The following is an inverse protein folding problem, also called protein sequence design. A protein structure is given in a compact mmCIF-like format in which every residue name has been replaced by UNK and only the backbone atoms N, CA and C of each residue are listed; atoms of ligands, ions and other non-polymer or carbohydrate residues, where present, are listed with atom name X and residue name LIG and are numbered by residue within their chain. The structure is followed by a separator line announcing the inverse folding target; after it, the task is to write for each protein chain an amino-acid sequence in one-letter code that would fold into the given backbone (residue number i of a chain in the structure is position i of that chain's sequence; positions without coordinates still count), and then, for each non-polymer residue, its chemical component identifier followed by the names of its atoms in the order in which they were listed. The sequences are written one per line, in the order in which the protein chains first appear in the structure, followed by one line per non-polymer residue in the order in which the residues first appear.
data_IF_695898903564
#
_entry.id   IF_695898903564
#
_cell.length_a   1.000
_cell.length_b   1.000
_cell.length_c   1.000
_cell.angle_alpha   90.00
_cell.angle_beta   90.00
_cell.angle_gamma   90.00
#
_symmetry.space_group_name_H-M   'P 1'
#
loop_
_entity.id
_entity.type
_entity.pdbx_description
1 polymer ?
#
# COMPACT_ATOMS: atom_id res chain seq x y z
N UNK A 1 -11.22 3.05 10.76
CA UNK A 1 -11.36 4.29 10.23
C UNK A 1 -12.63 5.47 10.62
N UNK A 2 -13.70 4.35 10.46
CA UNK A 2 -14.79 5.09 10.70
C UNK A 2 -15.55 5.35 12.13
N UNK A 3 -14.81 4.39 13.24
CA UNK A 3 -14.82 3.95 14.31
C UNK A 3 -13.79 5.02 14.98
N UNK A 4 -12.96 5.37 14.37
CA UNK A 4 -11.46 6.33 14.83
C UNK A 4 -12.43 8.02 14.84
N UNK A 5 -12.89 8.08 13.43
CA UNK A 5 -13.76 9.49 13.51
C UNK A 5 -15.20 9.36 14.18
N UNK A 6 -15.63 8.55 14.76
CA UNK A 6 -16.58 8.45 15.43
C UNK A 6 -16.25 9.12 17.24
N UNK A 7 -14.74 8.83 17.28
CA UNK A 7 -14.03 8.85 18.41
C UNK A 7 -13.61 10.19 18.74
N UNK A 8 -13.42 10.94 17.68
CA UNK A 8 -13.20 12.55 17.11
C UNK A 8 -11.30 12.00 17.23
N UNK A 9 -11.20 11.25 16.99
CA UNK A 9 -9.84 10.68 16.18
C UNK A 9 -9.29 11.21 14.67
N UNK A 10 -8.67 11.79 14.48
CA UNK A 10 -8.38 12.32 12.77
C UNK A 10 -8.24 10.80 12.30
N UNK A 11 -8.45 10.85 11.03
CA UNK A 11 -8.99 9.52 9.97
C UNK A 11 -7.29 9.04 9.23
N UNK A 12 -6.22 10.26 9.44
CA UNK A 12 -4.78 10.04 9.10
C UNK A 12 -4.28 9.16 10.39
N UNK A 13 -4.40 9.23 11.30
CA UNK A 13 -3.68 8.14 12.61
C UNK A 13 -3.97 6.91 11.98
N UNK A 14 -4.77 6.26 11.65
CA UNK A 14 -5.18 5.19 10.91
C UNK A 14 -4.32 4.76 9.90
N UNK A 15 -3.39 5.86 9.02
CA UNK A 15 -2.13 5.38 7.84
C UNK A 15 -0.69 5.69 9.32
N UNK A 16 -0.42 6.41 10.36
CA UNK A 16 0.63 6.78 11.44
C UNK A 16 0.75 5.49 11.51
N UNK A 17 -0.22 4.50 12.31
CA UNK A 17 0.23 3.54 13.28
C UNK A 17 0.38 2.64 11.98
N UNK A 18 0.17 1.97 11.05
CA UNK A 18 1.03 1.15 10.05
C UNK A 18 1.85 1.66 10.03
N UNK A 19 2.26 2.55 9.69
CA UNK A 19 3.71 3.31 9.16
C UNK A 19 5.14 3.18 10.24
N UNK A 20 4.34 3.42 11.09
CA UNK A 20 5.34 2.92 12.62
C UNK A 20 5.88 1.51 12.37
N UNK A 21 4.67 0.64 12.06
CA UNK A 21 5.21 -0.95 12.07
C UNK A 21 5.90 -0.97 10.99
N UNK A 22 5.90 -0.54 10.12
CA UNK A 22 6.88 -0.70 8.85
C UNK A 22 8.12 -0.03 8.96
N UNK A 23 8.63 1.23 9.90
CA UNK A 23 9.74 1.56 10.52
C UNK A 23 10.19 0.83 11.52
N UNK A 24 9.84 -0.05 12.27
CA UNK A 24 10.43 -1.15 13.14
C UNK A 24 10.85 -1.94 12.46
N UNK A 25 9.69 -2.24 10.96
CA UNK A 25 10.27 -3.74 10.64
C UNK A 25 11.96 -3.38 9.93
N UNK A 26 11.90 -1.99 9.26
CA UNK A 26 13.00 -1.49 8.43
C UNK A 26 14.26 -1.88 9.82
N UNK A 27 13.92 -1.15 11.18
CA UNK A 27 14.71 -1.20 11.92
C UNK A 27 15.51 -1.89 12.16
N UNK A 28 14.56 -3.03 12.67
CA UNK A 28 14.75 -4.50 13.25
C UNK A 28 15.90 -5.23 12.59
N UNK A 29 15.49 -4.74 10.98
CA UNK A 29 16.99 -5.40 10.25
C UNK A 29 18.31 -5.06 10.40
N UNK A 30 18.51 -3.73 10.94
CA UNK A 30 19.59 -3.63 11.27
C UNK A 30 20.20 -4.46 12.59
N UNK A 31 20.05 -5.12 13.34
CA UNK A 31 20.21 -6.26 13.93
C UNK A 31 19.88 -7.23 13.37
N UNK A 32 21.18 -7.76 12.94
CA UNK A 32 20.61 -9.27 11.96
C UNK A 32 20.35 -10.26 12.66
N UNK A 33 19.63 -11.35 12.64
CA UNK A 33 19.89 -12.27 13.22
C UNK A 33 20.92 -13.58 13.62
N UNK A 34 21.95 -13.39 14.91
CA UNK A 34 22.33 -14.19 14.53
C UNK A 34 22.53 -16.13 14.49
N UNK A 35 23.27 -17.34 13.71
CA UNK A 35 23.29 -18.51 14.45
C UNK A 35 22.11 -18.90 15.33
N UNK A 36 21.68 -20.15 15.10
CA UNK A 36 21.01 -20.89 16.67
C UNK A 36 21.64 -21.12 17.77
N UNK A 37 22.76 -21.30 17.84
CA UNK A 37 23.74 -21.19 18.78
C UNK A 37 24.09 -20.23 19.68
N UNK A 38 23.75 -18.56 19.03
CA UNK A 38 24.00 -17.36 20.17
C UNK A 38 23.06 -16.87 20.93
N UNK A 39 23.42 -16.73 22.04
CA UNK A 39 22.61 -16.52 23.40
C UNK A 39 21.66 -15.09 23.27
N UNK A 40 21.95 -14.23 22.23
CA UNK A 40 21.35 -13.53 21.64
C UNK A 40 20.36 -13.53 20.64
N UNK A 41 20.07 -15.26 19.54
CA UNK A 41 19.12 -15.85 19.19
C UNK A 41 17.67 -15.16 19.30
N UNK A 42 17.51 -15.63 20.18
CA UNK A 42 15.88 -16.36 20.77
C UNK A 42 15.29 -14.76 20.85
N UNK A 43 16.06 -13.68 21.36
CA UNK A 43 15.62 -11.92 21.35
C UNK A 43 15.42 -11.77 19.84
N UNK A 44 16.28 -11.61 19.11
CA UNK A 44 16.65 -11.12 18.28
C UNK A 44 15.71 -11.58 17.19
N UNK A 45 15.52 -12.99 17.08
CA UNK A 45 14.59 -13.66 16.35
C UNK A 45 13.23 -13.34 16.72
N UNK A 46 12.87 -12.97 17.98
CA UNK A 46 11.26 -12.61 18.27
C UNK A 46 11.37 -11.27 17.96
N UNK A 47 12.63 -10.74 18.08
CA UNK A 47 11.77 -9.19 17.59
C UNK A 47 11.56 -8.85 16.05
N UNK A 48 12.10 -9.42 15.31
CA UNK A 48 12.28 -9.97 13.19
C UNK A 48 10.78 -10.60 13.61
N UNK A 49 10.09 -11.61 14.43
CA UNK A 49 9.23 -11.78 13.92
C UNK A 49 7.83 -10.92 14.57
N UNK A 50 7.80 -10.16 15.53
CA UNK A 50 6.70 -9.16 15.90
C UNK A 50 6.49 -8.35 15.10
N UNK A 51 8.27 -7.91 14.58
CA UNK A 51 7.79 -6.10 13.21
C UNK A 51 7.42 -6.90 11.90
N UNK A 52 7.38 -8.19 11.40
CA UNK A 52 7.09 -8.47 10.08
C UNK A 52 5.85 -8.65 10.51
N UNK A 53 5.04 -9.46 11.68
CA UNK A 53 3.40 -9.73 12.36
C UNK A 53 3.11 -8.92 12.38
N UNK A 54 3.62 -7.73 12.84
CA UNK A 54 2.91 -5.95 13.08
C UNK A 54 2.76 -5.22 11.81
N UNK A 55 3.48 -5.30 11.13
CA UNK A 55 3.40 -5.19 9.68
C UNK A 55 2.42 -5.92 8.75
N UNK A 56 2.34 -7.00 8.98
CA UNK A 56 1.15 -7.71 8.96
C UNK A 56 -0.14 -7.85 8.85
N UNK A 57 -0.21 -7.05 10.60
CA UNK A 57 -1.92 -6.24 10.75
C UNK A 57 -1.90 -4.97 10.40
N UNK A 58 -0.49 -4.24 10.29
CA UNK A 58 -0.85 -2.89 9.45
C UNK A 58 -1.03 -2.62 8.36
N UNK A 59 -0.48 -3.80 7.10
CA UNK A 59 -0.98 -3.54 6.37
C UNK A 59 -2.07 -3.49 5.65
N UNK A 60 -2.86 -4.19 5.78
CA UNK A 60 -4.87 -4.01 6.33
C UNK A 60 -4.94 -3.20 6.18
N UNK A 61 -4.72 -2.43 7.10
CA UNK A 61 -5.42 -0.99 7.70
C UNK A 61 -4.88 -0.27 6.75
N UNK A 62 -3.83 0.19 6.18
CA UNK A 62 -2.73 1.17 5.63
C UNK A 62 -3.29 0.88 4.29
N UNK A 63 -3.50 -0.10 3.49
CA UNK A 63 -4.09 -0.44 2.35
C UNK A 63 -5.91 -0.15 2.02
N UNK A 64 -6.37 -0.20 3.14
CA UNK A 64 -7.88 -0.10 3.53
C UNK A 64 -8.16 1.45 3.66
N UNK A 65 -7.23 2.44 4.35
CA UNK A 65 -7.34 3.56 4.91
C UNK A 65 -7.15 4.20 3.71
N UNK A 66 -6.11 3.83 2.94
CA UNK A 66 -5.41 4.61 1.98
C UNK A 66 -6.33 4.71 0.24
N UNK A 67 -7.23 3.28 0.68
CA UNK A 67 -8.50 3.43 -1.03
C UNK A 67 -9.62 4.14 -0.30
N UNK A 68 -9.83 3.83 1.36
CA UNK A 68 -10.86 4.63 1.39
C UNK A 68 -10.75 6.40 1.37
N UNK A 69 -9.46 6.88 1.55
CA UNK A 69 -9.25 8.29 1.58
C UNK A 69 -9.22 9.01 0.04
N UNK A 70 -8.45 7.75 -0.99
CA UNK A 70 -8.42 8.31 -2.76
C UNK A 70 -9.95 8.11 -2.75
N UNK A 71 -11.14 7.57 -2.79
CA UNK A 71 -12.56 6.93 -2.69
C UNK A 71 -13.05 8.32 -2.44
N UNK A 72 -13.08 9.03 -1.10
CA UNK A 72 -13.55 9.71 -0.52
C UNK A 72 -13.21 11.34 -1.60
N UNK A 73 -12.04 11.58 -1.70
CA UNK A 73 -11.82 12.67 -2.29
C UNK A 73 -12.09 12.20 -3.74
N UNK A 74 -12.62 11.19 -4.80
CA UNK A 74 -12.73 11.21 -5.85
C UNK A 74 -14.04 11.41 -5.73
N UNK A 75 -15.18 11.09 -4.89
CA UNK A 75 -16.46 11.68 -4.73
C UNK A 75 -16.64 13.10 -4.54
N UNK A 76 -15.97 13.92 -3.36
CA UNK A 76 -15.84 15.16 -3.69
C UNK A 76 -15.45 15.92 -4.60
N UNK A 77 -14.76 15.82 -5.16
CA UNK A 77 -13.97 16.06 -6.81
C UNK A 77 -15.01 15.84 -7.80
N UNK A 78 -15.95 14.89 -7.78
CA UNK A 78 -16.82 14.89 -9.12
C UNK A 78 -18.37 16.06 -8.39
N UNK A 79 -18.42 16.19 -7.23
CA UNK A 79 -19.11 16.86 -6.81
C UNK A 79 -19.15 18.44 -6.86
N UNK A 80 -17.98 18.71 -7.03
CA UNK A 80 -17.54 20.28 -6.91
C UNK A 80 -17.19 20.67 -8.73
N UNK A 81 -17.47 19.72 -9.39
CA UNK A 81 -17.13 19.56 -11.00
C UNK A 81 -18.09 20.46 -11.34
N UNK A 82 -18.35 21.45 -11.79
CA UNK A 82 -19.81 22.33 -12.39
C UNK A 82 -20.45 21.09 -13.34
N UNK A 83 -21.87 21.39 -13.23
CA UNK A 83 -22.69 20.70 -14.08
C UNK A 83 -22.76 21.44 -15.89
N UNK A 84 -22.64 21.10 -16.41
CA UNK A 84 -22.53 21.51 -17.64
C UNK A 84 -21.38 21.51 -18.75
N UNK A 85 -20.05 21.63 -17.85
CA UNK A 85 -18.60 20.99 -19.13
C UNK A 85 -18.04 19.47 -18.71
N UNK A 86 -19.16 18.84 -19.37
CA UNK A 86 -18.79 17.37 -19.12
C UNK A 86 -18.72 16.66 -17.67
N UNK A 87 -19.25 17.32 -16.87
CA UNK A 87 -18.88 17.01 -15.86
C UNK A 87 -18.45 15.78 -15.10
N UNK A 88 -17.48 15.40 -14.50
CA UNK A 88 -17.04 14.00 -14.42
C UNK A 88 -18.07 13.09 -13.43
N UNK A 89 -18.42 11.88 -13.66
CA UNK A 89 -19.35 11.00 -12.83
C UNK A 89 -17.70 10.70 -11.54
N UNK A 90 -18.48 10.12 -10.55
CA UNK A 90 -17.42 9.99 -9.63
C UNK A 90 -16.94 8.49 -9.72
N UNK A 91 -17.24 7.51 -10.67
CA UNK A 91 -16.88 6.22 -11.16
C UNK A 91 -15.11 7.15 -12.50
N UNK A 92 -15.73 7.89 -12.92
CA UNK A 92 -14.39 8.69 -14.08
C UNK A 92 -13.44 9.16 -12.79
N UNK A 93 -13.71 9.64 -11.56
CA UNK A 93 -12.76 10.41 -11.06
C UNK A 93 -12.33 9.67 -10.07
N UNK A 94 -12.82 8.90 -9.79
CA UNK A 94 -12.28 7.17 -8.85
C UNK A 94 -11.60 6.86 -9.69
N UNK A 95 -11.89 6.41 -11.20
CA UNK A 95 -10.54 5.77 -12.38
C UNK A 95 -9.23 6.72 -12.01
N UNK A 96 -9.65 8.10 -12.32
CA UNK A 96 -8.44 8.65 -12.42
C UNK A 96 -7.23 9.23 -11.31
N UNK A 97 -8.22 9.22 -9.68
CA UNK A 97 -7.54 9.26 -8.01
C UNK A 97 -6.68 7.92 -8.89
N UNK A 98 -7.49 7.12 -8.80
CA UNK A 98 -7.04 5.41 -8.53
C UNK A 98 -5.51 5.25 -9.76
N UNK A 99 -5.43 5.61 -10.78
CA UNK A 99 -4.95 5.71 -11.90
C UNK A 99 -2.96 6.06 -11.41
N UNK A 100 -4.01 7.76 -10.71
CA UNK A 100 -2.52 8.72 -10.71
C UNK A 100 -1.78 7.72 -8.89
N UNK A 101 -3.00 7.16 -8.60
CA UNK A 101 -2.32 6.49 -6.73
C UNK A 101 -1.61 5.64 -7.04
N UNK A 102 -2.26 4.72 -7.85
CA UNK A 102 -1.48 3.35 -8.04
C UNK A 102 -0.31 3.28 -8.53
N UNK A 103 0.12 4.11 -9.97
CA UNK A 103 1.36 4.89 -10.84
C UNK A 103 2.36 5.96 -9.45
N UNK A 104 1.99 6.07 -8.82
CA UNK A 104 2.94 6.59 -7.72
C UNK A 104 3.48 5.74 -6.68
N UNK A 105 2.19 4.42 -6.14
CA UNK A 105 2.51 3.22 -5.51
C UNK A 105 3.88 2.81 -6.51
N UNK A 106 3.79 2.16 -7.57
CA UNK A 106 4.95 1.54 -8.18
C UNK A 106 5.60 2.54 -8.49
N UNK A 107 5.79 3.78 -8.64
CA UNK A 107 7.27 4.11 -8.98
C UNK A 107 8.22 4.15 -7.94
N UNK A 108 7.16 4.61 -6.65
CA UNK A 108 8.36 4.04 -5.63
C UNK A 108 8.61 3.13 -5.05
N UNK A 109 7.80 2.08 -5.59
CA UNK A 109 8.25 0.29 -5.56
C UNK A 109 9.60 0.78 -6.42
N UNK A 110 9.82 1.45 -8.08
CA UNK A 110 10.97 1.13 -9.01
C UNK A 110 11.90 2.16 -7.84
N UNK A 111 11.35 3.60 -7.72
CA UNK A 111 12.76 3.93 -6.82
C UNK A 111 13.42 3.33 -5.52
N UNK A 112 12.20 2.76 -4.91
CA UNK A 112 12.88 1.72 -3.87
C UNK A 112 13.77 0.72 -4.15
N UNK A 113 13.58 -0.16 -4.99
CA UNK A 113 14.59 -1.15 -5.67
C UNK A 113 16.06 -0.81 -6.23
N UNK A 114 15.26 0.51 -7.21
CA UNK A 114 16.74 1.19 -7.76
C UNK A 114 17.45 1.91 -7.01
N UNK A 115 17.26 2.52 -5.29
CA UNK A 115 18.05 3.14 -4.56
C UNK A 115 18.65 2.01 -4.03
N UNK A 116 17.78 0.65 -3.35
CA UNK A 116 18.78 -0.33 -2.91
C UNK A 116 19.64 -0.92 -3.34
N UNK A 117 19.57 -0.78 -4.89
CA UNK A 117 20.53 -1.72 -5.71
C UNK A 117 21.74 -0.56 -5.60
N UNK A 118 21.71 0.66 -6.10
CA UNK A 118 22.88 1.81 -6.05
C UNK A 118 23.31 1.87 -4.53
N UNK A 119 22.78 1.57 -3.22
CA UNK A 119 23.57 1.60 -2.18
C UNK A 119 24.63 0.23 -2.02
N UNK A 120 24.40 -1.33 -2.22
CA UNK A 120 24.54 -2.04 -2.10
C UNK A 120 25.33 -1.90 -3.17
N UNK A 121 25.54 -1.72 -4.27
CA UNK A 121 26.75 -1.24 -5.61
C UNK A 121 28.12 -0.49 -5.38
N UNK A 122 27.45 1.07 -4.74
CA UNK A 122 28.13 1.87 -4.70
C UNK A 122 28.72 1.64 -2.96
N UNK A 123 27.99 1.18 -1.93
CA UNK A 123 28.49 0.60 -0.62
C UNK A 123 30.04 -0.69 -0.84
N UNK A 124 30.49 -0.43 -1.33
CA UNK A 124 31.62 -1.82 -1.37
C UNK A 124 32.71 -2.09 -0.31
N UNK A 125 31.81 -1.45 0.99
CA UNK A 125 32.66 -1.87 2.34
C UNK A 125 31.42 -2.95 2.73
N UNK A 126 32.15 -3.54 3.32
CA UNK A 126 31.68 -4.14 4.73
C UNK A 126 30.04 -3.73 5.74
N UNK A 127 29.85 -2.96 5.28
CA UNK A 127 28.99 -2.02 5.93
C UNK A 127 27.30 -2.15 4.87
N UNK A 128 27.60 -2.26 3.75
CA UNK A 128 25.98 -2.14 2.88
C UNK A 128 24.92 -2.48 3.02
N UNK A 129 24.92 -3.43 3.83
CA UNK A 129 23.29 -3.54 4.51
C UNK A 129 22.81 -2.75 5.88
N UNK A 130 24.15 -1.98 6.22
CA UNK A 130 23.59 -1.44 7.59
C UNK A 130 23.06 -0.07 6.92
N UNK A 131 24.10 0.84 5.96
CA UNK A 131 23.68 1.72 4.72
C UNK A 131 22.12 1.36 4.44
N UNK A 132 22.20 0.33 3.86
CA UNK A 132 20.56 0.12 3.42
C UNK A 132 19.90 0.50 4.28
N UNK A 133 19.59 -0.40 5.18
CA UNK A 133 18.43 -0.14 6.48
C UNK A 133 18.42 1.20 6.81
N UNK A 134 19.59 2.02 7.16
CA UNK A 134 19.27 3.22 7.29
C UNK A 134 18.71 4.34 6.64
N UNK A 135 18.92 4.04 5.33
CA UNK A 135 18.44 4.93 4.32
C UNK A 135 16.95 4.64 4.17
N UNK A 136 16.23 3.41 3.83
CA UNK A 136 15.40 2.87 3.96
C UNK A 136 14.81 2.83 4.95
N UNK A 137 14.92 3.17 6.27
CA UNK A 137 14.65 3.99 7.70
C UNK A 137 14.43 4.71 7.76
N UNK A 138 15.18 5.56 7.27
CA UNK A 138 14.58 7.09 7.06
C UNK A 138 13.90 7.39 6.04
N UNK A 139 13.60 7.16 4.85
CA UNK A 139 12.61 7.11 3.82
C UNK A 139 11.19 6.61 4.41
N UNK A 140 11.14 5.38 5.63
CA UNK A 140 9.83 5.37 5.60
C UNK A 140 9.16 5.77 7.19
N UNK A 141 10.25 6.15 7.42
CA UNK A 141 10.01 7.54 8.74
C UNK A 141 9.91 8.83 8.07
N UNK A 142 10.35 9.18 6.99
CA UNK A 142 9.76 10.74 6.75
C UNK A 142 8.57 10.78 5.99
N UNK A 143 8.17 9.20 5.55
CA UNK A 143 6.65 9.31 4.61
C UNK A 143 6.01 8.58 5.71
N UNK A 144 5.90 8.15 6.84
CA UNK A 144 5.38 8.43 7.89
C UNK A 144 4.73 9.17 8.47
N UNK A 145 5.88 9.95 8.68
CA UNK A 145 5.81 11.67 9.47
C UNK A 145 5.00 12.28 8.34
N UNK A 146 5.43 12.29 6.98
CA UNK A 146 4.66 12.43 5.75
C UNK A 146 3.03 12.68 6.02
N UNK A 147 2.11 11.41 6.40
CA UNK A 147 0.65 10.92 6.77
C UNK A 147 0.49 11.87 7.64
N UNK A 148 0.92 12.65 8.43
CA UNK A 148 0.73 13.64 9.65
C UNK A 148 0.55 15.33 8.61
N UNK A 149 1.39 14.87 7.51
CA UNK A 149 1.06 16.97 6.75
C UNK A 149 -0.80 16.56 5.80
N UNK A 150 -0.67 15.26 5.54
CA UNK A 150 -1.95 15.12 4.62
C UNK A 150 -2.66 16.16 5.24
N UNK A 151 -4.23 16.61 4.38
CA UNK A 151 -5.08 17.07 4.96
C UNK A 151 -6.19 16.16 5.21
N UNK A 152 -6.77 16.29 6.19
CA UNK A 152 -8.23 15.82 6.70
C UNK A 152 -8.41 14.87 5.84
N UNK A 153 -8.96 13.78 6.13
CA UNK A 153 -9.86 13.15 5.32
C UNK A 153 -10.96 13.39 5.02
N UNK A 154 -12.25 13.51 4.13
CA UNK A 154 -13.26 13.82 3.74
C UNK A 154 -14.26 13.10 4.58
N UNK A 155 -15.24 13.71 5.41
CA UNK A 155 -15.99 13.05 6.41
C UNK A 155 -16.73 11.97 5.51
N UNK A 156 -17.53 11.05 5.64
CA UNK A 156 -18.59 9.94 5.12
C UNK A 156 -19.69 11.03 4.44
N UNK A 157 -20.22 12.20 5.88
CA UNK A 157 -21.56 12.87 5.71
C UNK A 157 -21.46 13.93 4.44
N UNK A 158 -19.47 14.36 4.30
CA UNK A 158 -19.19 15.22 2.88
C UNK A 158 -19.27 14.53 1.56
N UNK A 159 -19.36 13.16 1.65
CA UNK A 159 -19.57 12.09 0.90
C UNK A 159 -21.08 11.57 0.52
N UNK A 160 -22.05 12.18 1.14
CA UNK A 160 -23.00 11.84 1.00
C UNK A 160 -23.84 10.56 1.54
N UNK A 161 -22.79 9.62 2.05
CA UNK A 161 -22.93 8.48 3.05
C UNK A 161 -24.13 8.33 3.85
N UNK A 162 -25.36 8.13 4.16
CA UNK A 162 -25.64 7.87 5.36
C UNK A 162 -25.26 7.34 6.72
N UNK A 163 -25.34 8.36 7.71
CA UNK A 163 -25.10 7.99 8.81
C UNK A 163 -25.99 6.84 9.43
N UNK A 164 -25.44 5.25 9.11
CA UNK A 164 -26.38 4.40 9.99
C UNK A 164 -25.87 4.41 11.26
N UNK A 165 -26.58 3.69 12.23
CA UNK A 165 -26.89 3.73 13.86
C UNK A 165 -25.41 3.46 13.97
N UNK A 166 -24.61 3.77 15.38
CA UNK A 166 -23.33 2.77 15.95
C UNK A 166 -23.53 1.69 16.49
N UNK A 167 -23.19 1.03 15.64
CA UNK A 167 -23.46 -0.30 16.19
C UNK A 167 -22.36 -1.35 16.46
N UNK A 168 -21.94 -1.72 17.74
CA UNK A 168 -21.18 -2.57 18.82
C UNK A 168 -20.25 -2.90 17.78
N UNK A 169 -18.59 -3.09 17.89
CA UNK A 169 -17.95 -3.09 16.75
C UNK A 169 -17.86 -4.68 16.56
N UNK A 170 -18.23 -5.50 17.47
CA UNK A 170 -18.67 -7.12 17.36
C UNK A 170 -19.31 -7.51 16.41
N UNK A 171 -20.62 -6.55 16.10
CA UNK A 171 -21.46 -6.60 15.28
C UNK A 171 -20.98 -6.71 13.56
N UNK A 172 -20.01 -5.20 13.93
CA UNK A 172 -19.48 -5.12 12.79
C UNK A 172 -18.49 -5.69 11.89
N UNK A 173 -17.79 -6.72 12.35
CA UNK A 173 -16.80 -7.88 12.37
C UNK A 173 -17.53 -9.05 10.90
N UNK A 174 -18.21 -9.31 11.80
CA UNK A 174 -19.63 -10.25 11.70
C UNK A 174 -20.41 -9.99 10.12
N UNK A 175 -20.93 -8.73 9.98
CA UNK A 175 -21.39 -8.06 9.25
C UNK A 175 -20.56 -7.57 7.70
N UNK A 176 -18.75 -7.13 8.70
CA UNK A 176 -18.45 -7.28 7.48
C UNK A 176 -17.97 -8.82 6.50
N UNK A 177 -17.55 -10.08 7.38
CA UNK A 177 -17.75 -11.17 6.73
C UNK A 177 -19.10 -11.51 6.19
N UNK A 178 -20.40 -11.43 6.59
CA UNK A 178 -21.88 -11.75 5.92
C UNK A 178 -21.66 -10.78 4.84
N UNK A 179 -20.88 -9.57 4.39
CA UNK A 179 -21.31 -9.18 3.15
C UNK A 179 -20.49 -9.75 2.21
N UNK A 180 -19.09 -10.19 2.16
CA UNK A 180 -18.25 -11.69 1.50
C UNK A 180 -19.43 -12.42 0.95
N UNK A 181 -20.51 -12.84 1.24
CA UNK A 181 -21.09 -13.75 1.33
C UNK A 181 -22.86 -13.51 0.71
N UNK A 182 -23.19 -12.45 1.43
CA UNK A 182 -24.75 -11.93 1.19
C UNK A 182 -24.79 -11.11 -0.06
N UNK A 183 -23.52 -9.97 -0.29
CA UNK A 183 -23.20 -8.81 -1.25
C UNK A 183 -22.54 -9.25 -2.57
N UNK A 184 -23.81 -10.18 -3.84
CA UNK A 184 -23.44 -11.00 -5.29
C UNK A 184 -22.08 -10.14 -5.55
N UNK A 185 -21.74 -8.66 -5.16
CA UNK A 185 -20.82 -7.89 -6.17
C UNK A 185 -19.64 -8.67 -5.37
N UNK A 186 -19.10 -8.27 -4.14
CA UNK A 186 -18.39 -9.14 -3.17
C UNK A 186 -17.88 -10.40 -3.17
N UNK A 187 -19.41 -10.98 -3.93
CA UNK A 187 -18.95 -12.80 -4.54
C UNK A 187 -18.31 -12.69 -5.47
N UNK A 188 -18.65 -11.83 -6.32
CA UNK A 188 -18.12 -12.44 -7.67
C UNK A 188 -16.56 -11.59 -8.13
N UNK A 189 -16.37 -10.79 -7.06
CA UNK A 189 -15.16 -10.09 -7.17
C UNK A 189 -13.70 -10.93 -6.39
N UNK A 190 -14.52 -11.66 -5.44
CA UNK A 190 -13.66 -12.68 -4.64
C UNK A 190 -12.50 -13.48 -4.92
N UNK A 191 -13.22 -13.85 -6.50
CA UNK A 191 -12.03 -14.75 -7.08
C UNK A 191 -10.85 -13.70 -7.91
N UNK A 192 -11.53 -12.42 -8.34
CA UNK A 192 -10.16 -11.33 -8.73
C UNK A 192 -9.59 -10.78 -7.75
N UNK A 193 -10.07 -10.65 -6.49
CA UNK A 193 -9.06 -10.44 -5.38
C UNK A 193 -7.95 -11.46 -5.05
N UNK A 194 -8.31 -12.70 -4.60
CA UNK A 194 -7.39 -14.01 -4.62
C UNK A 194 -6.51 -13.99 -5.95
N UNK A 195 -6.84 -13.92 -6.94
CA UNK A 195 -5.98 -14.06 -8.30
C UNK A 195 -5.32 -12.72 -8.09
N UNK A 196 -5.06 -12.07 -7.95
CA UNK A 196 -4.44 -10.45 -7.81
C UNK A 196 -3.22 -10.78 -6.98
N UNK A 197 -3.96 -11.73 -5.93
CA UNK A 197 -3.04 -11.67 -4.75
C UNK A 197 -1.42 -13.19 -5.00
N UNK A 198 -2.38 -13.98 -5.92
CA UNK A 198 -1.75 -15.31 -6.66
C UNK A 198 -0.57 -14.27 -7.05
N UNK A 199 -1.04 -13.25 -8.22
CA UNK A 199 -0.28 -12.50 -9.19
C UNK A 199 1.28 -11.55 -8.13
N UNK A 200 0.94 -11.30 -7.42
CA UNK A 200 1.74 -10.39 -6.77
C UNK A 200 3.09 -11.56 -5.57
N UNK A 201 2.48 -12.38 -5.07
CA UNK A 201 3.39 -12.91 -4.57
C UNK A 201 4.01 -14.28 -5.41
N UNK A 202 3.68 -14.75 -6.76
CA UNK A 202 4.70 -14.86 -8.25
C UNK A 202 5.45 -13.69 -8.51
N UNK A 203 5.04 -12.72 -8.51
CA UNK A 203 6.28 -11.62 -8.97
C UNK A 203 7.17 -10.82 -7.88
N UNK A 204 6.86 -11.06 -7.09
CA UNK A 204 7.85 -10.46 -5.50
C UNK A 204 8.14 -11.64 -5.13
N UNK A 205 8.02 -12.77 -4.97
CA UNK A 205 8.44 -14.19 -4.24
C UNK A 205 9.44 -14.85 -5.15
N UNK A 206 8.89 -15.45 -6.21
CA UNK A 206 9.44 -16.38 -7.26
C UNK A 206 9.92 -15.63 -8.67
N UNK A 207 9.30 -15.03 -8.90
CA UNK A 207 9.90 -14.01 -10.01
C UNK A 207 11.67 -13.78 -10.15
N UNK A 208 11.96 -13.00 -9.28
CA UNK A 208 12.96 -12.59 -9.01
C UNK A 208 13.91 -13.63 -8.55
N UNK A 209 13.88 -14.71 -7.97
CA UNK A 209 14.83 -16.21 -8.14
C UNK A 209 14.90 -16.68 -9.01
N UNK A 210 13.56 -16.64 -9.88
CA UNK A 210 13.90 -17.14 -10.90
C UNK A 210 14.62 -16.66 -12.72
N UNK A 211 14.75 -15.12 -12.14
CA UNK A 211 15.61 -14.60 -13.01
C UNK A 211 16.87 -14.36 -12.39
N UNK A 212 17.29 -14.36 -11.04
CA UNK A 212 18.72 -14.90 -10.62
C UNK A 212 19.15 -16.11 -10.62
N UNK A 213 18.04 -17.53 -11.21
CA UNK A 213 19.09 -18.37 -11.25
C UNK A 213 19.10 -18.73 -13.01
N UNK A 214 18.46 -18.00 -13.43
CA UNK A 214 18.65 -18.09 -15.36
C UNK A 214 19.59 -16.91 -15.83
N UNK A 215 19.70 -15.61 -15.40
CA UNK A 215 19.96 -14.71 -15.90
C UNK A 215 21.57 -14.20 -15.16
N UNK A 216 21.26 -14.87 -13.94
CA UNK A 216 22.44 -14.25 -12.59
C UNK A 216 21.86 -13.43 -11.82
N UNK A 217 22.44 -13.18 -10.39
CA UNK A 217 22.02 -12.31 -9.65
C UNK A 217 21.98 -10.88 -9.99
N UNK A 218 23.31 -9.90 -10.61
CA UNK A 218 22.81 -8.94 -11.05
C UNK A 218 21.73 -8.41 -11.94
N UNK A 219 20.79 -9.25 -12.79
CA UNK A 219 19.23 -9.25 -13.19
C UNK A 219 18.15 -9.61 -12.82
N UNK A 220 18.15 -9.28 -11.22
CA UNK A 220 17.11 -9.73 -10.09
C UNK A 220 16.50 -8.40 -9.80
N UNK A 221 17.22 -7.24 -9.62
CA UNK A 221 16.60 -5.75 -9.30
C UNK A 221 16.19 -5.17 -10.66
N UNK A 222 17.18 -5.14 -12.29
CA UNK A 222 16.49 -4.37 -13.11
C UNK A 222 15.21 -5.18 -13.52
N UNK A 223 15.16 -6.75 -13.68
CA UNK A 223 13.67 -6.83 -13.55
C UNK A 223 12.38 -6.44 -12.60
N UNK A 224 13.22 -6.60 -11.86
CA UNK A 224 12.03 -6.33 -10.44
C UNK A 224 11.65 -4.43 -10.83
N UNK A 225 12.84 -3.70 -11.36
CA UNK A 225 12.65 -2.30 -11.57
C UNK A 225 11.46 -2.16 -13.10
N UNK A 226 11.30 -2.66 -14.00
CA UNK A 226 11.19 -2.91 -15.22
C UNK A 226 9.63 -3.48 -14.69
N UNK A 227 9.30 -4.28 -14.05
CA UNK A 227 7.90 -4.40 -13.45
C UNK A 227 7.35 -3.30 -13.13
N UNK A 228 8.57 -2.77 -11.75
CA UNK A 228 6.91 -1.80 -11.53
C UNK A 228 7.40 -0.57 -12.31
N UNK A 229 8.44 -0.31 -13.38
CA UNK A 229 8.08 0.75 -14.38
C UNK A 229 7.12 0.75 -15.30
N UNK A 230 6.65 -0.52 -15.70
CA UNK A 230 5.88 -1.10 -16.58
C UNK A 230 4.63 -0.87 -16.07
N UNK A 231 4.52 -1.60 -14.47
CA UNK A 231 3.11 -1.39 -14.01
C UNK A 231 2.66 -0.09 -13.80
N UNK A 232 3.81 1.10 -13.26
CA UNK A 232 3.34 2.37 -13.01
C UNK A 232 2.60 2.83 -14.21
N UNK A 233 3.48 3.01 -15.35
CA UNK A 233 2.78 3.80 -16.88
C UNK A 233 1.89 3.11 -17.66
N UNK A 234 1.31 1.49 -16.99
CA UNK A 234 0.34 1.24 -17.20
C UNK A 234 -0.97 1.58 -16.25
N UNK A 235 -0.69 1.68 -15.14
CA UNK A 235 -1.78 2.21 -13.79
C UNK A 235 -2.19 3.66 -14.80
N UNK A 236 -0.97 4.62 -15.08
CA UNK A 236 -1.31 5.88 -15.46
C UNK A 236 -2.19 5.80 -16.51
N UNK A 237 -1.54 5.04 -17.44
CA UNK A 237 -2.21 5.08 -18.97
C UNK A 237 -3.94 4.66 -19.04
N UNK A 238 -4.07 3.40 -18.11
CA UNK A 238 -5.46 3.01 -18.47
C UNK A 238 -6.17 4.27 -17.36
N UNK A 239 -5.67 4.82 -16.39
CA UNK A 239 -6.52 5.68 -15.10
C UNK A 239 -6.69 6.70 -16.37
N UNK A 240 -5.76 7.22 -17.25
CA UNK A 240 -6.05 8.44 -17.86
C UNK A 240 -7.16 8.08 -18.90
N UNK A 241 -7.09 7.07 -19.76
CA UNK A 241 -8.27 6.31 -20.85
C UNK A 241 -9.28 6.21 -20.55
N UNK A 242 -9.42 5.95 -19.34
CA UNK A 242 -10.92 5.80 -18.33
C UNK A 242 -11.69 6.73 -18.75
N UNK A 243 -10.57 7.84 -17.52
CA UNK A 243 -11.22 9.40 -17.28
C UNK A 243 -11.51 9.77 -18.42
N UNK A 244 -11.07 9.58 -19.66
CA UNK A 244 -11.26 10.54 -21.36
C UNK A 244 -11.98 9.90 -22.11
N UNK A 245 -13.16 9.03 -21.59
CA UNK A 245 -13.96 8.11 -22.07
C UNK A 245 -13.62 7.88 -23.76
N UNK A 246 -12.48 7.45 -23.48
CA UNK A 246 -11.80 6.91 -25.13
C UNK A 246 -11.87 5.95 -25.37
N UNK A 247 -12.20 4.94 -24.44
CA UNK A 247 -12.78 3.69 -24.73
C UNK A 247 -14.28 2.97 -25.11
N UNK A 248 -14.96 2.95 -26.04
CA UNK A 248 -15.58 3.16 -26.32
C UNK A 248 -16.74 2.03 -25.95
N UNK A 249 -17.93 2.69 -25.64
CA UNK A 249 -19.30 1.95 -25.59
C UNK A 249 -20.06 2.94 -25.52
#
# INVERSE_FOLDING_TARGET
VSAMEARGLPGRLALVVPGVAYVCMVLVNLLPVPPADDPSFAGRAAANVLCNFAVGLGAGVLWTTQNIYVGRNAICAARLSPPGEGGSTAGEMACAFNGLFFMIYQFAGAFGTGASTLVVDLDQADNSRTTLFLVLGAFSALGTLGFLAIPPMPSAAECGAQRGPEEDGCRQCSQTLRLLVSDRRMALSAPLIFANGCFLAFAFGEYPKRVTATLGPDYSAPAVLAFYACNGGASWAWGAALAAKRIAT
#
